data_IF_544550732828
#
_entry.id   IF_544550732828
#
_cell.length_a   1.000
_cell.length_b   1.000
_cell.length_c   1.000
_cell.angle_alpha   90.00
_cell.angle_beta   90.00
_cell.angle_gamma   90.00
#
_symmetry.space_group_name_H-M   'P 1'
#
loop_
_entity.id
_entity.type
_entity.pdbx_description
1 polymer ?
#
# COMPACT_ATOMS: atom_id res chain seq x y z
N UNK A 1 -15.42 13.40 -57.23
CA UNK A 1 -15.81 15.52 -57.02
C UNK A 1 -15.45 15.40 -55.87
N UNK A 2 -14.57 16.10 -55.47
CA UNK A 2 -14.09 17.09 -54.26
C UNK A 2 -14.21 17.06 -52.77
N UNK A 3 -13.54 16.34 -51.60
CA UNK A 3 -12.79 17.16 -51.08
C UNK A 3 -13.18 18.51 -50.55
N UNK A 4 -13.21 18.49 -49.11
CA UNK A 4 -12.70 19.28 -47.82
C UNK A 4 -13.44 19.33 -46.85
N UNK A 5 -12.82 20.33 -45.57
CA UNK A 5 -12.85 20.25 -44.38
C UNK A 5 -12.74 19.21 -43.19
N UNK A 6 -12.25 18.90 -42.36
CA UNK A 6 -11.39 20.20 -41.92
C UNK A 6 -9.81 19.84 -41.06
N UNK A 7 -8.32 20.14 -41.32
CA UNK A 7 -7.63 20.84 -40.60
C UNK A 7 -7.29 21.70 -40.06
N UNK A 8 -7.80 21.88 -38.63
CA UNK A 8 -6.96 23.01 -38.52
C UNK A 8 -7.21 23.32 -36.79
N UNK A 9 -6.21 22.59 -36.04
CA UNK A 9 -5.93 23.45 -35.06
C UNK A 9 -4.44 22.71 -34.27
N UNK A 10 -3.39 23.11 -34.94
CA UNK A 10 -2.03 23.11 -34.29
C UNK A 10 -1.47 24.83 -34.39
N UNK A 11 -1.30 25.07 -33.29
CA UNK A 11 -0.61 26.60 -32.91
C UNK A 11 -1.42 27.41 -32.23
N UNK A 12 -0.93 27.84 -30.80
CA UNK A 12 -0.18 28.80 -29.94
C UNK A 12 -0.88 29.25 -28.64
N UNK A 13 0.06 28.49 -27.89
CA UNK A 13 0.68 28.96 -26.54
C UNK A 13 2.04 29.44 -26.30
N UNK A 14 2.78 30.23 -27.01
CA UNK A 14 4.18 30.13 -26.36
C UNK A 14 4.05 31.75 -26.11
N UNK A 15 5.09 32.26 -25.39
CA UNK A 15 5.42 33.47 -24.75
C UNK A 15 4.33 34.51 -23.48
N UNK A 16 4.93 34.30 -22.18
CA UNK A 16 4.84 35.70 -21.60
C UNK A 16 5.52 35.11 -20.01
N UNK A 17 6.73 35.00 -20.13
CA UNK A 17 7.28 35.33 -18.56
C UNK A 17 8.85 36.51 -18.73
N UNK A 18 8.70 37.74 -19.20
CA UNK A 18 9.81 38.38 -18.95
C UNK A 18 10.07 38.91 -17.20
N UNK A 19 11.32 38.60 -16.62
CA UNK A 19 12.11 38.99 -15.86
C UNK A 19 11.96 40.51 -15.17
N UNK A 20 12.15 40.24 -14.48
CA UNK A 20 13.32 41.57 -13.27
C UNK A 20 13.78 41.38 -11.84
N UNK A 21 14.93 41.23 -12.19
CA UNK A 21 15.61 40.87 -11.26
C UNK A 21 15.88 41.68 -9.92
N UNK A 22 16.35 41.98 -8.67
CA UNK A 22 17.65 42.49 -8.12
C UNK A 22 17.47 42.04 -6.81
N UNK A 23 18.51 41.42 -6.20
CA UNK A 23 18.65 41.63 -4.69
C UNK A 23 20.05 40.69 -4.40
N UNK A 24 21.27 41.53 -4.57
CA UNK A 24 22.08 42.10 -3.75
C UNK A 24 22.80 41.07 -2.39
N UNK A 25 24.28 41.03 -3.22
CA UNK A 25 25.33 39.43 -2.84
C UNK A 25 25.24 40.95 -1.50
N UNK A 26 25.38 40.07 0.05
CA UNK A 26 26.30 40.51 0.88
C UNK A 26 27.60 39.73 1.50
N UNK A 27 29.04 39.84 1.16
CA UNK A 27 29.70 39.18 1.66
C UNK A 27 30.41 39.39 3.21
N UNK A 28 29.87 37.97 4.20
CA UNK A 28 30.52 38.01 5.26
C UNK A 28 31.50 37.44 5.92
N UNK A 29 33.11 37.92 5.99
CA UNK A 29 33.94 37.38 6.60
C UNK A 29 33.65 37.15 8.35
N UNK A 30 34.25 35.71 8.62
CA UNK A 30 34.09 35.78 10.44
C UNK A 30 34.37 34.45 10.16
N UNK A 31 35.32 34.09 11.59
CA UNK A 31 36.46 33.19 11.55
C UNK A 31 36.40 31.80 11.67
N UNK A 32 37.31 31.27 11.35
CA UNK A 32 37.63 29.75 11.69
C UNK A 32 37.54 29.23 13.13
N UNK A 33 36.79 28.26 13.77
CA UNK A 33 37.45 27.49 14.93
C UNK A 33 36.29 25.98 14.85
N UNK A 34 37.29 24.95 15.61
CA UNK A 34 37.29 23.94 16.05
C UNK A 34 36.56 22.96 15.29
N UNK A 35 37.37 21.90 14.73
CA UNK A 35 36.90 20.32 14.67
C UNK A 35 36.31 19.69 15.54
N UNK A 36 35.42 19.46 15.69
CA UNK A 36 35.18 18.63 16.74
C UNK A 36 33.96 17.59 15.95
N UNK A 37 34.61 16.38 16.21
CA UNK A 37 34.25 15.30 15.46
C UNK A 37 32.64 14.81 16.38
N UNK A 38 31.34 15.27 15.79
CA UNK A 38 30.14 14.99 16.07
C UNK A 38 30.02 13.35 16.02
N UNK A 39 30.39 12.77 17.04
CA UNK A 39 29.57 11.17 16.77
C UNK A 39 28.05 11.47 16.89
N UNK A 40 27.38 10.79 16.15
CA UNK A 40 26.44 10.56 16.08
C UNK A 40 25.43 9.68 16.64
N UNK A 41 24.68 10.82 17.92
CA UNK A 41 24.11 10.41 19.00
C UNK A 41 22.90 8.81 18.73
N UNK A 42 23.58 7.75 19.12
CA UNK A 42 22.74 6.93 18.70
C UNK A 42 21.32 7.55 19.83
N UNK A 43 20.16 7.42 19.19
CA UNK A 43 18.64 7.26 19.70
C UNK A 43 18.72 5.59 21.19
N UNK A 44 18.91 5.78 21.72
CA UNK A 44 18.64 4.96 22.94
C UNK A 44 17.02 4.63 23.41
N UNK A 45 16.53 3.61 22.08
CA UNK A 45 15.37 3.46 22.55
C UNK A 45 15.07 2.49 23.79
N UNK A 46 13.90 3.42 24.47
CA UNK A 46 13.45 3.58 25.63
C UNK A 46 12.12 2.95 25.65
N UNK A 47 12.16 1.56 26.44
CA UNK A 47 11.09 0.42 26.49
C UNK A 47 10.73 0.69 28.35
N UNK A 48 9.32 0.69 28.17
CA UNK A 48 8.59 0.82 29.28
C UNK A 48 7.61 -0.05 29.41
N UNK A 49 7.02 -0.59 30.86
CA UNK A 49 5.98 -1.47 30.71
C UNK A 49 4.76 -0.53 30.26
N UNK A 50 4.01 -1.50 29.55
CA UNK A 50 2.46 -0.77 29.18
C UNK A 50 1.19 -1.39 30.37
N UNK A 51 0.97 0.08 30.97
CA UNK A 51 -0.16 0.53 32.37
C UNK A 51 -1.66 0.15 31.94
N UNK A 52 -1.66 0.11 30.66
CA UNK A 52 -3.11 0.09 29.87
C UNK A 52 -3.68 -1.23 29.54
N UNK A 53 -4.41 -1.51 31.18
CA UNK A 53 -4.71 -2.67 31.06
C UNK A 53 -5.53 -3.73 30.08
N UNK A 54 -5.79 -3.09 28.80
CA UNK A 54 -6.40 -3.59 27.76
C UNK A 54 -5.10 -3.95 26.67
N UNK A 55 -4.64 -3.37 26.80
CA UNK A 55 -3.08 -3.23 25.82
C UNK A 55 -2.35 -4.12 26.40
N UNK A 56 -1.54 -4.59 28.09
CA UNK A 56 -0.86 -5.00 28.55
C UNK A 56 -1.63 -6.82 28.29
N UNK A 57 -2.21 -7.24 27.61
CA UNK A 57 -2.77 -8.36 27.64
C UNK A 57 -2.11 -8.87 25.91
N UNK A 58 -1.54 -7.88 25.33
CA UNK A 58 -0.85 -8.25 23.99
C UNK A 58 0.40 -7.94 24.20
N UNK A 59 1.01 -6.93 25.00
CA UNK A 59 2.56 -7.16 25.27
C UNK A 59 2.55 -6.42 26.47
N UNK A 60 4.45 -6.71 26.94
CA UNK A 60 4.09 -6.24 28.18
C UNK A 60 5.13 -4.86 28.09
N UNK A 61 5.51 -4.58 26.98
CA UNK A 61 6.72 -3.39 26.85
C UNK A 61 6.62 -2.69 25.46
N UNK A 62 6.69 -1.13 25.84
CA UNK A 62 6.07 -0.18 24.67
C UNK A 62 7.20 0.41 24.30
N UNK A 63 7.31 1.05 22.91
CA UNK A 63 8.62 2.06 22.83
C UNK A 63 7.96 3.21 22.82
N UNK A 64 8.61 4.26 23.70
CA UNK A 64 8.79 5.69 24.05
C UNK A 64 9.97 6.82 23.09
N UNK A 65 9.27 7.62 22.58
CA UNK A 65 10.33 8.08 21.56
C UNK A 65 11.01 9.39 22.40
N UNK A 66 11.10 9.72 23.28
CA UNK A 66 11.75 10.63 23.86
C UNK A 66 11.72 10.57 25.94
N UNK A 67 12.81 10.04 26.42
CA UNK A 67 12.90 10.26 27.60
C UNK A 67 12.27 11.57 28.63
N UNK A 68 12.58 12.43 28.17
CA UNK A 68 11.96 13.71 29.38
C UNK A 68 10.88 14.16 28.82
N UNK A 69 9.52 13.38 28.07
CA UNK A 69 8.63 13.47 27.50
C UNK A 69 7.50 12.89 28.82
N UNK A 70 7.63 12.98 29.99
CA UNK A 70 6.64 12.13 31.09
C UNK A 70 5.02 12.48 30.79
N UNK A 71 5.48 13.92 30.71
CA UNK A 71 3.83 14.46 30.70
C UNK A 71 3.38 13.56 29.31
N UNK A 72 4.13 13.01 28.21
CA UNK A 72 3.27 12.83 26.90
C UNK A 72 3.26 11.26 26.88
N UNK A 73 3.68 10.49 28.19
CA UNK A 73 3.23 8.99 28.54
C UNK A 73 1.79 9.30 28.89
N UNK A 74 2.01 9.85 30.09
CA UNK A 74 0.28 10.22 30.94
C UNK A 74 -0.68 9.91 30.03
N UNK A 75 -0.49 10.93 29.18
CA UNK A 75 -1.57 11.42 28.28
C UNK A 75 -1.78 10.74 27.29
N UNK A 76 -1.07 10.05 26.43
CA UNK A 76 -1.25 9.33 25.76
C UNK A 76 -2.11 7.89 26.31
N UNK A 77 -1.38 7.85 27.95
CA UNK A 77 -2.34 6.41 28.08
C UNK A 77 -3.49 6.82 28.72
N UNK A 78 -3.98 7.80 29.06
CA UNK A 78 -5.43 8.83 28.95
C UNK A 78 -6.23 8.49 27.86
N UNK A 79 -5.21 8.99 26.57
CA UNK A 79 -6.42 9.30 25.49
C UNK A 79 -6.67 7.71 24.74
N UNK A 80 -5.38 6.78 24.80
CA UNK A 80 -5.52 5.49 24.91
C UNK A 80 -6.73 4.74 25.53
N UNK A 81 -6.97 5.21 26.65
CA UNK A 81 -7.86 5.00 27.42
C UNK A 81 -9.62 5.37 27.54
N UNK A 82 -9.42 6.81 26.42
CA UNK A 82 -10.69 7.16 26.44
C UNK A 82 -11.20 6.41 25.39
N UNK A 83 -10.04 6.19 24.66
CA UNK A 83 -10.50 5.52 22.82
C UNK A 83 -11.37 4.57 23.05
N UNK A 84 -10.94 3.21 24.13
CA UNK A 84 -10.98 2.23 24.10
C UNK A 84 -12.28 1.71 25.09
N UNK A 85 -12.80 3.29 25.83
CA UNK A 85 -13.44 3.25 26.68
C UNK A 85 -15.12 3.50 26.12
N UNK A 86 -14.79 4.30 24.98
CA UNK A 86 -15.91 4.58 23.90
C UNK A 86 -16.71 3.35 23.08
N UNK A 87 -16.41 2.63 23.49
CA UNK A 87 -16.62 1.30 22.43
C UNK A 87 -17.68 0.18 23.61
N UNK A 88 -18.90 0.01 23.40
CA UNK A 88 -19.43 -0.66 23.95
C UNK A 88 -18.87 -1.88 24.43
N UNK A 89 -18.43 -2.76 23.39
CA UNK A 89 -18.10 -3.93 23.34
C UNK A 89 -16.17 -3.61 22.98
N UNK A 90 -14.97 -4.12 23.67
CA UNK A 90 -13.58 -4.25 22.92
C UNK A 90 -13.36 -5.34 22.56
N UNK A 91 -13.63 -4.70 21.22
CA UNK A 91 -13.28 -5.86 20.00
C UNK A 91 -11.54 -6.01 20.33
N UNK A 92 -10.99 -7.31 19.89
CA UNK A 92 -9.80 -7.41 19.80
C UNK A 92 -8.77 -6.48 18.85
N UNK A 93 -9.20 -6.52 17.70
CA UNK A 93 -8.96 -5.77 16.59
C UNK A 93 -8.60 -4.20 17.05
N UNK A 94 -9.82 -4.01 17.75
CA UNK A 94 -9.46 -2.29 18.01
C UNK A 94 -8.65 -2.37 18.96
N UNK A 95 -8.94 -3.53 20.11
CA UNK A 95 -7.53 -3.12 20.88
C UNK A 95 -5.96 -3.17 20.28
N UNK A 96 -6.29 -4.02 19.72
CA UNK A 96 -4.41 -4.35 18.72
C UNK A 96 -4.50 -3.22 18.23
N UNK A 97 -5.29 -2.53 17.33
CA UNK A 97 -5.25 -1.26 16.48
C UNK A 97 -4.98 0.08 17.36
N UNK A 98 -5.49 -0.24 18.07
CA UNK A 98 -5.05 1.31 19.15
C UNK A 98 -4.20 1.53 19.58
N UNK A 99 -3.73 0.36 20.48
CA UNK A 99 -2.86 -0.61 21.31
C UNK A 99 -1.48 -0.17 20.42
N UNK A 100 -1.23 -0.49 19.32
CA UNK A 100 -0.27 -0.70 18.10
C UNK A 100 -0.21 0.54 17.75
N UNK A 101 -1.21 1.61 17.63
CA UNK A 101 -0.97 2.90 17.02
C UNK A 101 0.04 4.00 17.82
N UNK A 102 -0.85 3.75 19.42
CA UNK A 102 -0.40 4.88 20.36
C UNK A 102 0.30 4.37 21.16
N UNK A 103 0.61 3.34 21.39
CA UNK A 103 1.91 2.30 22.03
C UNK A 103 2.81 1.39 21.42
N UNK A 104 3.06 1.55 20.30
CA UNK A 104 3.82 0.68 20.00
C UNK A 104 4.62 -0.37 20.52
N UNK A 105 4.77 -1.40 20.43
CA UNK A 105 5.10 -2.19 21.14
C UNK A 105 7.09 -2.05 21.05
N UNK A 106 7.43 -2.55 22.04
CA UNK A 106 9.05 -2.80 22.32
C UNK A 106 9.44 -4.05 21.39
N UNK A 107 10.05 -3.77 20.48
CA UNK A 107 11.32 -4.99 19.82
C UNK A 107 12.46 -5.03 20.10
N UNK A 108 12.29 -6.10 21.10
CA UNK A 108 14.09 -6.70 21.41
C UNK A 108 14.16 -7.32 20.45
N UNK A 109 16.07 -6.77 20.06
CA UNK A 109 16.70 -7.67 19.14
C UNK A 109 16.83 -9.23 19.73
N UNK A 110 16.14 -9.55 20.95
CA UNK A 110 16.64 -11.00 21.02
C UNK A 110 14.91 -11.47 21.45
N UNK A 111 13.55 -11.18 20.92
CA UNK A 111 12.40 -11.48 20.65
C UNK A 111 11.80 -12.15 19.75
N UNK A 112 11.50 -13.04 19.71
CA UNK A 112 10.84 -14.37 18.72
C UNK A 112 10.40 -13.65 17.40
N UNK A 113 11.01 -12.60 17.66
CA UNK A 113 10.49 -11.77 15.75
C UNK A 113 11.26 -11.72 14.59
N UNK A 114 11.35 -13.18 14.25
CA UNK A 114 12.06 -13.86 13.23
C UNK A 114 12.32 -12.75 12.20
N UNK A 115 13.48 -11.49 12.38
CA UNK A 115 14.00 -11.38 11.27
C UNK A 115 15.20 -11.75 10.49
N UNK A 116 16.20 -12.44 9.83
CA UNK A 116 17.24 -13.00 9.22
C UNK A 116 18.45 -11.58 9.81
N UNK A 117 19.40 -11.42 10.23
CA UNK A 117 20.60 -10.93 10.95
C UNK A 117 20.80 -9.70 9.76
N UNK A 118 20.83 -8.65 9.95
CA UNK A 118 21.66 -7.95 9.08
C UNK A 118 21.07 -5.95 8.95
N UNK A 119 19.81 -6.18 9.61
CA UNK A 119 19.46 -4.88 9.16
C UNK A 119 19.15 -4.11 10.52
N UNK A 120 20.30 -3.13 10.81
CA UNK A 120 20.03 -1.94 12.14
C UNK A 120 18.66 -0.77 11.33
N UNK A 121 17.28 -1.43 11.49
CA UNK A 121 16.49 -0.38 11.07
C UNK A 121 15.80 -0.40 12.61
N UNK A 122 15.92 0.88 12.53
CA UNK A 122 14.55 1.87 14.21
C UNK A 122 13.52 1.99 13.16
N UNK A 123 12.59 1.08 13.07
CA UNK A 123 11.55 1.29 12.61
C UNK A 123 10.66 1.28 13.57
N UNK A 124 10.49 2.52 13.92
CA UNK A 124 8.95 2.68 14.56
C UNK A 124 7.90 1.98 13.97
N UNK A 125 7.29 1.17 13.73
CA UNK A 125 6.56 -0.18 13.36
C UNK A 125 5.21 0.07 13.35
N UNK A 126 4.42 0.70 12.39
CA UNK A 126 3.29 0.67 12.31
C UNK A 126 1.96 -0.32 12.45
N UNK A 127 0.91 -0.31 12.81
CA UNK A 127 0.16 -1.33 12.58
C UNK A 127 -0.18 -1.84 10.85
N UNK A 128 -0.05 -2.59 10.34
CA UNK A 128 -0.58 -3.10 9.16
C UNK A 128 -2.08 -2.30 8.74
N UNK A 129 -2.32 -2.06 7.87
CA UNK A 129 -3.38 -1.49 7.28
C UNK A 129 -4.80 -2.52 7.25
N UNK A 130 -4.18 -3.81 6.93
CA UNK A 130 -4.99 -5.44 7.45
C UNK A 130 -5.99 -4.77 8.66
N UNK A 131 -5.02 -4.94 9.82
CA UNK A 131 -5.29 -4.36 11.31
C UNK A 131 -6.16 -3.33 11.15
N UNK A 132 -6.05 -2.17 10.87
CA UNK A 132 -6.78 -0.97 10.73
C UNK A 132 -8.09 -1.44 10.23
N UNK A 133 -8.46 -2.16 9.04
CA UNK A 133 -9.21 -2.25 8.64
C UNK A 133 -10.56 -2.92 9.13
N UNK A 134 -9.62 -3.98 9.65
CA UNK A 134 -10.32 -5.24 10.54
C UNK A 134 -10.87 -4.46 11.74
N UNK A 135 -10.23 -3.80 12.58
CA UNK A 135 -10.30 -3.19 13.84
C UNK A 135 -11.53 -1.40 13.60
N UNK A 136 -11.90 -1.35 11.91
CA UNK A 136 -12.70 -0.43 11.71
C UNK A 136 -13.86 -0.63 11.25
N UNK A 137 -14.24 -2.40 10.67
CA UNK A 137 -15.33 -2.95 10.39
C UNK A 137 -16.34 -3.71 11.89
N UNK A 138 -15.03 -3.58 12.54
CA UNK A 138 -15.45 -4.42 14.35
C UNK A 138 -16.31 -3.11 15.02
N UNK A 139 -15.72 -1.50 14.80
CA UNK A 139 -15.70 -0.95 15.40
C UNK A 139 -16.98 -0.04 15.22
N UNK A 140 -17.49 0.52 13.88
CA UNK A 140 -18.17 0.77 13.23
C UNK A 140 -19.54 0.01 13.63
N UNK A 141 -19.84 -0.97 14.05
CA UNK A 141 -20.70 -1.75 14.35
C UNK A 141 -21.01 -1.26 15.83
N UNK A 142 -20.15 -1.03 16.51
CA UNK A 142 -20.20 -0.82 18.04
C UNK A 142 -20.27 0.56 18.57
N UNK A 143 -19.67 1.52 17.45
CA UNK A 143 -20.00 2.73 18.05
C UNK A 143 -21.44 3.47 18.36
N UNK A 144 -21.96 3.74 19.20
CA UNK A 144 -22.91 4.82 19.56
C UNK A 144 -23.51 5.83 18.66
N UNK A 145 -24.21 5.78 18.20
CA UNK A 145 -23.99 7.11 17.47
C UNK A 145 -23.79 8.84 17.80
N UNK A 146 -22.59 8.95 17.67
CA UNK A 146 -22.46 10.09 17.76
C UNK A 146 -20.48 9.65 18.45
N UNK A 147 -19.65 9.02 18.42
CA UNK A 147 -18.22 9.03 18.46
C UNK A 147 -17.53 9.09 17.34
N UNK A 148 -16.86 10.06 17.18
CA UNK A 148 -15.82 10.77 16.01
C UNK A 148 -14.58 10.81 16.29
N UNK A 149 -13.96 9.56 17.09
CA UNK A 149 -12.71 9.36 17.71
C UNK A 149 -12.48 8.13 17.18
N UNK A 150 -12.33 8.10 15.81
CA UNK A 150 -11.70 7.15 14.96
C UNK A 150 -10.04 7.40 15.06
N UNK A 151 -8.87 6.79 14.60
CA UNK A 151 -7.75 7.13 14.52
C UNK A 151 -7.45 7.00 13.31
N UNK A 152 -7.73 7.84 12.70
CA UNK A 152 -7.66 8.49 10.89
C UNK A 152 -7.99 7.29 9.93
N UNK A 153 -7.58 7.25 8.51
CA UNK A 153 -7.77 6.76 7.56
C UNK A 153 -6.49 5.62 7.49
N UNK A 154 -7.29 4.35 7.31
CA UNK A 154 -6.28 2.93 7.14
C UNK A 154 -5.41 2.67 5.78
N UNK A 155 -6.14 3.58 4.97
CA UNK A 155 -4.94 3.68 3.76
C UNK A 155 -3.82 4.29 3.83
N UNK A 156 -3.92 5.09 4.77
CA UNK A 156 -2.04 5.60 5.33
C UNK A 156 -0.99 4.86 5.44
N UNK A 157 -1.52 3.57 6.25
CA UNK A 157 -0.93 2.55 6.90
C UNK A 157 -0.43 1.61 5.78
N UNK A 158 1.09 0.66 6.50
CA UNK A 158 1.43 0.03 5.34
C UNK A 158 1.27 -1.15 5.25
N UNK A 159 1.61 -2.38 4.43
CA UNK A 159 0.65 -3.59 4.33
C UNK A 159 2.01 -4.30 4.33
N UNK A 160 3.35 -4.22 4.30
CA UNK A 160 4.53 -4.61 4.86
C UNK A 160 5.43 -3.62 5.31
N UNK A 161 6.21 -4.38 6.48
CA UNK A 161 7.17 -3.72 7.67
C UNK A 161 6.58 -2.99 8.75
N UNK A 162 5.28 -3.69 9.38
CA UNK A 162 3.77 -3.67 10.10
C UNK A 162 3.99 -4.44 10.97
N UNK A 163 2.61 -4.00 12.19
CA UNK A 163 2.40 -5.01 12.89
C UNK A 163 1.40 -5.37 12.55
N UNK A 164 0.92 -6.78 12.76
CA UNK A 164 -0.23 -7.77 12.53
C UNK A 164 -1.31 -8.20 14.11
N UNK A 165 -2.39 -8.62 13.99
CA UNK A 165 -3.25 -9.09 15.05
C UNK A 165 -3.21 -10.92 13.93
N UNK A 166 -2.46 -11.66 14.92
CA UNK A 166 -2.48 -13.04 14.51
C UNK A 166 -2.97 -13.70 15.68
N UNK A 167 -4.75 -14.50 15.68
CA UNK A 167 -4.79 -15.58 16.36
C UNK A 167 -5.66 -14.73 17.86
N UNK A 168 -5.49 -15.17 19.03
CA UNK A 168 -6.57 -14.75 20.05
C UNK A 168 -6.49 -13.78 20.51
N UNK A 169 -4.52 -13.46 20.65
CA UNK A 169 -3.90 -12.11 21.56
C UNK A 169 -2.43 -11.70 21.27
N UNK A 170 -2.21 -12.67 20.14
CA UNK A 170 -0.74 -12.41 19.72
C UNK A 170 -0.60 -11.02 18.39
N UNK A 171 0.16 -10.29 18.40
CA UNK A 171 0.64 -9.04 17.85
C UNK A 171 2.23 -9.87 17.11
N UNK A 172 2.45 -9.52 15.42
CA UNK A 172 3.56 -10.40 14.94
C UNK A 172 3.97 -9.23 14.28
N UNK A 173 5.23 -8.86 13.75
CA UNK A 173 5.91 -7.82 13.14
C UNK A 173 5.88 -8.35 11.36
N UNK A 174 5.16 -8.32 10.85
CA UNK A 174 5.07 -8.54 9.07
C UNK A 174 6.18 -7.59 8.13
N UNK A 175 7.29 -8.61 7.82
CA UNK A 175 8.22 -8.11 7.10
C UNK A 175 7.92 -8.08 5.83
N UNK A 176 7.24 -8.90 5.24
CA UNK A 176 6.39 -8.97 3.80
C UNK A 176 5.58 -9.51 4.14
N UNK A 177 4.27 -8.72 3.24
CA UNK A 177 2.70 -9.04 3.52
C UNK A 177 2.55 -10.60 3.64
N UNK A 178 2.11 -10.99 4.42
CA UNK A 178 1.45 -12.26 5.24
C UNK A 178 1.21 -13.19 3.91
N UNK A 179 2.14 -14.11 3.05
CA UNK A 179 1.34 -14.83 1.90
C UNK A 179 0.19 -15.21 2.70
N UNK A 180 -1.06 -15.23 2.19
CA UNK A 180 -2.14 -16.46 2.28
C UNK A 180 -1.82 -17.84 2.20
N UNK A 181 -1.72 -18.66 3.94
CA UNK A 181 -1.44 -19.60 3.97
C UNK A 181 -2.69 -20.22 3.94
N UNK A 182 -2.60 -21.34 2.61
CA UNK A 182 -3.83 -22.00 2.37
C UNK A 182 -4.05 -22.51 3.90
N UNK A 183 -5.65 -22.56 4.57
CA UNK A 183 -6.02 -24.07 4.77
C UNK A 183 -6.60 -24.87 4.68
N UNK A 184 -5.31 -25.67 4.23
CA UNK A 184 -6.06 -26.52 3.95
C UNK A 184 -6.90 -27.93 4.91
N UNK A 185 -8.27 -27.73 3.98
CA UNK A 185 -9.62 -28.87 4.37
C UNK A 185 -8.21 -29.69 2.85
N UNK A 186 -8.07 -31.07 3.39
CA UNK A 186 -7.59 -31.93 2.50
C UNK A 186 -8.75 -32.38 2.16
N UNK A 187 -8.92 -32.11 0.68
CA UNK A 187 -9.26 -32.64 -0.67
C UNK A 187 -8.31 -33.01 -1.64
N UNK A 188 -7.94 -34.16 -2.60
CA UNK A 188 -7.27 -34.50 -2.69
C UNK A 188 -6.64 -34.09 -4.64
N UNK A 189 -6.48 -33.38 -4.92
CA UNK A 189 -6.19 -33.00 -6.35
C UNK A 189 -5.70 -31.59 -6.23
N UNK A 190 -3.95 -31.66 -6.28
CA UNK A 190 -2.79 -30.68 -6.75
C UNK A 190 -2.92 -31.00 -8.19
N UNK A 191 -2.94 -29.41 -8.81
CA UNK A 191 -2.16 -29.42 -9.91
C UNK A 191 -1.30 -28.38 -9.35
N UNK A 192 -0.29 -29.12 -9.57
CA UNK A 192 1.61 -28.88 -9.45
C UNK A 192 1.48 -27.78 -10.05
N UNK A 193 1.77 -26.54 -9.41
CA UNK A 193 2.46 -25.26 -10.26
C UNK A 193 2.91 -25.76 -11.23
N UNK A 194 2.69 -25.51 -12.96
CA UNK A 194 3.27 -25.49 -14.11
C UNK A 194 4.50 -24.76 -13.82
N UNK A 195 5.77 -25.42 -14.38
CA UNK A 195 7.38 -24.70 -14.24
C UNK A 195 6.63 -23.49 -15.31
N UNK A 196 8.02 -22.26 -15.18
CA UNK A 196 7.06 -21.29 -16.41
C UNK A 196 8.37 -21.51 -17.32
N UNK A 197 8.70 -23.10 -17.72
CA UNK A 197 9.35 -23.10 -19.08
C UNK A 197 8.39 -23.94 -19.72
N UNK A 198 7.52 -24.36 -19.14
CA UNK A 198 6.23 -25.34 -20.05
C UNK A 198 5.04 -24.11 -20.47
N UNK A 199 5.15 -23.72 -21.67
CA UNK A 199 4.59 -23.22 -22.76
C UNK A 199 4.72 -22.37 -23.92
N UNK A 200 5.87 -22.91 -24.59
CA UNK A 200 6.23 -22.71 -25.95
C UNK A 200 5.45 -23.71 -26.82
N UNK A 201 4.05 -23.82 -27.40
CA UNK A 201 3.32 -24.18 -28.07
C UNK A 201 2.01 -24.89 -27.99
N UNK A 202 1.12 -24.09 -28.18
CA UNK A 202 -0.02 -23.86 -29.53
C UNK A 202 -0.55 -22.59 -29.50
N UNK A 203 -0.82 -21.82 -30.88
CA UNK A 203 -1.83 -20.81 -30.93
C UNK A 203 -2.94 -20.89 -30.46
N UNK A 204 -3.39 -21.62 -29.14
CA UNK A 204 -4.99 -21.74 -28.81
C UNK A 204 -5.44 -20.63 -27.62
N UNK A 205 -5.93 -19.81 -28.28
CA UNK A 205 -6.77 -18.04 -27.84
C UNK A 205 -6.60 -18.13 -26.16
N UNK A 206 -6.16 -18.07 -25.71
CA UNK A 206 -6.51 -17.85 -23.90
C UNK A 206 -7.87 -17.49 -23.73
N UNK A 207 -8.51 -18.38 -22.58
CA UNK A 207 -10.24 -17.87 -22.64
C UNK A 207 -9.80 -16.79 -21.79
N UNK A 208 -9.93 -15.53 -22.06
CA UNK A 208 -10.35 -14.49 -21.12
C UNK A 208 -11.75 -14.84 -20.36
N UNK A 209 -11.92 -14.94 -19.13
CA UNK A 209 -12.65 -15.29 -18.44
C UNK A 209 -13.09 -13.90 -17.79
N UNK A 210 -14.51 -13.26 -18.73
CA UNK A 210 -14.78 -12.02 -18.39
C UNK A 210 -15.86 -12.45 -17.76
N UNK A 211 -15.73 -12.02 -15.98
CA UNK A 211 -16.64 -12.64 -15.14
C UNK A 211 -17.55 -11.29 -15.26
N UNK A 212 -18.69 -11.87 -15.91
CA UNK A 212 -20.06 -11.14 -16.18
C UNK A 212 -20.53 -10.72 -15.25
N UNK A 213 -20.46 -9.66 -14.62
CA UNK A 213 -21.26 -9.26 -13.22
C UNK A 213 -22.63 -8.94 -13.81
N UNK A 214 -23.22 -10.18 -12.90
CA UNK A 214 -25.11 -10.09 -13.59
C UNK A 214 -25.44 -8.82 -12.71
N UNK A 215 -24.75 -8.50 -11.85
CA UNK A 215 -25.00 -7.55 -11.02
C UNK A 215 -24.64 -6.02 -11.59
N UNK A 216 -25.49 -5.05 -11.19
CA UNK A 216 -25.18 -3.34 -12.16
C UNK A 216 -24.23 -2.80 -11.07
N UNK A 217 -23.55 -3.42 -10.46
CA UNK A 217 -23.04 -2.56 -9.04
C UNK A 217 -21.61 -2.77 -9.39
N UNK A 218 -20.95 -1.53 -10.20
CA UNK A 218 -19.74 -1.53 -10.19
C UNK A 218 -18.59 -1.98 -9.06
N UNK A 219 -17.74 -2.70 -9.49
CA UNK A 219 -16.64 -3.47 -8.81
C UNK A 219 -15.88 -2.49 -7.82
N UNK A 220 -15.26 -2.54 -6.38
CA UNK A 220 -14.53 -1.19 -5.69
C UNK A 220 -13.08 -2.12 -6.75
N UNK A 221 -12.01 -0.65 -6.85
CA UNK A 221 -10.75 -0.88 -6.52
C UNK A 221 -9.81 -1.22 -5.82
N UNK A 222 -9.10 -2.53 -6.40
CA UNK A 222 -8.40 -3.20 -5.29
C UNK A 222 -7.13 -2.69 -5.12
N UNK A 223 -6.69 -2.13 -4.01
CA UNK A 223 -5.43 -1.38 -3.33
C UNK A 223 -4.47 -2.57 -3.16
N UNK A 224 -4.63 -3.64 -3.04
CA UNK A 224 -4.12 -5.11 -2.43
C UNK A 224 -2.63 -5.46 -3.45
N UNK A 225 -2.86 -4.21 -4.47
CA UNK A 225 -1.89 -5.26 -5.58
C UNK A 225 -0.07 -4.82 -5.10
N UNK A 226 0.37 -6.09 -5.12
CA UNK A 226 1.71 -6.16 -4.66
C UNK A 226 2.60 -6.04 -5.58
N UNK A 227 2.00 -6.37 -7.08
CA UNK A 227 3.18 -5.94 -8.18
C UNK A 227 2.26 -4.81 -9.32
N UNK A 228 3.42 -4.11 -9.03
CA UNK A 228 2.81 -2.33 -9.80
C UNK A 228 3.51 -2.31 -11.19
N UNK A 229 4.04 -3.74 -11.80
CA UNK A 229 5.02 -3.40 -13.04
C UNK A 229 6.48 -2.78 -12.78
N UNK A 230 7.09 -2.69 -14.30
CA UNK A 230 8.03 -1.85 -14.29
C UNK A 230 7.85 0.01 -14.33
N UNK A 231 8.25 0.34 -13.24
CA UNK A 231 7.85 1.85 -13.11
C UNK A 231 8.27 2.74 -14.70
N UNK A 232 9.28 2.00 -15.47
CA UNK A 232 9.40 2.84 -16.64
C UNK A 232 8.44 2.81 -17.74
N UNK A 233 7.87 2.24 -17.37
CA UNK A 233 6.65 2.15 -18.32
C UNK A 233 4.97 2.10 -17.46
N UNK A 234 3.79 1.67 -18.50
CA UNK A 234 2.88 2.48 -18.29
C UNK A 234 2.58 1.33 -17.16
N UNK A 235 1.73 2.14 -16.03
CA UNK A 235 1.19 1.48 -14.96
C UNK A 235 -0.30 2.67 -15.03
N UNK A 236 -1.72 2.08 -14.63
CA UNK A 236 -2.86 2.81 -14.45
C UNK A 236 -3.74 2.03 -13.90
N UNK A 237 -5.07 3.03 -13.58
CA UNK A 237 -6.31 2.20 -13.67
C UNK A 237 -7.08 2.27 -14.95
N UNK A 238 -7.52 1.47 -15.31
CA UNK A 238 -8.75 1.46 -16.25
C UNK A 238 -10.15 0.60 -16.77
N UNK A 239 -10.49 0.60 -17.44
CA UNK A 239 -11.80 -0.35 -17.62
C UNK A 239 -11.45 -0.77 -18.36
N UNK A 240 -10.73 -1.98 -18.38
CA UNK A 240 -10.94 -3.41 -19.32
C UNK A 240 -12.21 -4.21 -19.38
N UNK A 241 -12.98 -4.37 -18.09
CA UNK A 241 -14.30 -4.82 -17.95
C UNK A 241 -15.51 -4.21 -18.85
N UNK A 242 -15.45 -2.93 -19.19
CA UNK A 242 -16.39 -1.68 -19.76
C UNK A 242 -17.41 -1.94 -18.86
N UNK A 243 -17.28 -2.34 -17.18
CA UNK A 243 -18.03 -1.89 -16.31
C UNK A 243 -18.32 -0.31 -15.52
N UNK A 244 -18.16 0.60 -16.84
CA UNK A 244 -18.03 2.18 -16.74
C UNK A 244 -17.62 2.87 -15.68
N UNK A 245 -16.24 2.34 -15.11
CA UNK A 245 -15.55 2.61 -14.18
C UNK A 245 -14.09 2.17 -14.01
N UNK A 246 -13.35 2.79 -14.14
CA UNK A 246 -11.89 2.74 -14.54
C UNK A 246 -10.82 2.28 -13.43
N UNK A 247 -11.63 1.19 -12.98
CA UNK A 247 -11.51 0.57 -11.79
C UNK A 247 -10.31 -1.16 -11.56
N UNK A 248 -9.93 -1.50 -12.95
CA UNK A 248 -8.57 -2.17 -13.60
C UNK A 248 -7.12 -1.41 -13.31
N UNK A 249 -6.33 -2.40 -12.61
CA UNK A 249 -5.53 -1.79 -12.55
C UNK A 249 -4.03 -2.69 -13.92
N UNK A 250 -3.90 -1.99 -14.70
CA UNK A 250 -3.49 -2.40 -15.77
C UNK A 250 -2.02 -1.62 -15.81
N UNK A 251 -0.89 -2.75 -16.36
CA UNK A 251 0.52 -2.83 -15.79
C UNK A 251 1.36 -3.34 -16.80
N UNK A 252 2.54 -3.26 -17.28
CA UNK A 252 3.58 -4.17 -18.12
C UNK A 252 4.32 -4.68 -16.92
N UNK A 253 4.46 -5.81 -17.21
CA UNK A 253 5.18 -6.57 -16.62
C UNK A 253 6.37 -7.32 -17.19
N UNK A 254 7.41 -8.14 -16.95
CA UNK A 254 8.63 -8.42 -17.95
C UNK A 254 9.47 -7.38 -18.30
N UNK A 255 11.01 -7.99 -19.23
CA UNK A 255 12.01 -7.49 -19.11
C UNK A 255 11.86 -8.07 -21.06
N UNK A 256 12.46 -6.71 -21.74
CA UNK A 256 12.78 -6.80 -22.96
C UNK A 256 11.82 -7.71 -23.87
N UNK A 257 12.27 -8.30 -24.87
CA UNK A 257 10.89 -9.40 -25.70
C UNK A 257 10.12 -10.15 -24.64
N UNK A 258 10.03 -10.16 -23.27
CA UNK A 258 9.14 -11.02 -22.61
C UNK A 258 8.14 -10.00 -22.19
N UNK A 259 8.24 -8.52 -22.23
CA UNK A 259 7.38 -8.02 -22.08
C UNK A 259 5.70 -8.32 -22.58
N UNK A 260 5.08 -8.21 -21.17
CA UNK A 260 3.30 -7.80 -21.80
C UNK A 260 2.71 -6.75 -21.08
N UNK A 261 1.54 -6.91 -21.38
CA UNK A 261 0.43 -5.56 -20.36
C UNK A 261 -0.29 -6.79 -19.59
N UNK A 262 -0.62 -6.45 -18.65
CA UNK A 262 -1.31 -7.45 -17.02
C UNK A 262 -2.34 -6.50 -16.76
N UNK A 263 -3.77 -6.79 -16.11
CA UNK A 263 -4.48 -6.04 -15.68
C UNK A 263 -4.94 -6.82 -14.44
N UNK A 264 -5.20 -6.21 -13.40
CA UNK A 264 -5.29 -7.13 -12.04
C UNK A 264 -7.10 -6.74 -12.39
N UNK A 265 -8.09 -7.06 -12.40
CA UNK A 265 -9.37 -6.78 -12.38
C UNK A 265 -10.17 -6.65 -11.24
N UNK A 266 -10.92 -5.28 -11.30
CA UNK A 266 -11.67 -5.19 -10.29
C UNK A 266 -12.63 -5.95 -9.81
N UNK A 267 -12.82 -6.43 -8.68
CA UNK A 267 -13.75 -7.76 -7.88
C UNK A 267 -13.37 -9.57 -8.00
N UNK A 268 -12.06 -9.05 -8.52
CA UNK A 268 -11.38 -10.31 -8.51
C UNK A 268 -10.62 -10.26 -7.39
N UNK A 269 -9.82 -12.23 -6.95
CA UNK A 269 -9.36 -12.13 -6.19
C UNK A 269 -7.75 -12.68 -6.33
N UNK A 270 -7.12 -12.17 -5.69
CA UNK A 270 -5.69 -13.12 -5.90
C UNK A 270 -4.59 -11.89 -6.89
N UNK A 271 -3.09 -11.89 -7.13
CA UNK A 271 -2.26 -11.19 -7.41
C UNK A 271 -1.61 -11.72 -9.13
N UNK A 272 -3.26 -12.74 -9.78
CA UNK A 272 -2.61 -13.35 -10.80
C UNK A 272 -2.46 -12.18 -12.09
N UNK A 273 -2.19 -12.69 -13.12
CA UNK A 273 -2.56 -11.63 -14.31
C UNK A 273 -3.62 -12.52 -15.02
N UNK A 274 -4.57 -10.97 -14.70
CA UNK A 274 -6.10 -11.48 -15.57
C UNK A 274 -5.82 -10.15 -16.59
N UNK A 275 -6.46 -10.77 -17.93
CA UNK A 275 -6.38 -9.60 -19.07
C UNK A 275 -5.01 -9.45 -19.36
N UNK A 276 -4.32 -10.21 -20.37
CA UNK A 276 -2.79 -10.14 -20.51
C UNK A 276 -2.78 -9.65 -21.91
N UNK A 277 -2.16 -9.23 -22.64
CA UNK A 277 -1.63 -9.20 -23.91
C UNK A 277 -0.68 -10.01 -24.40
N UNK A 278 -0.44 -10.13 -25.72
CA UNK A 278 0.70 -10.91 -26.36
C UNK A 278 2.07 -10.74 -25.58
N UNK A 279 2.49 -11.75 -25.86
CA UNK A 279 4.20 -11.97 -25.11
C UNK A 279 5.14 -11.01 -25.89
N UNK A 280 5.75 -9.96 -25.62
CA UNK A 280 6.95 -9.48 -26.47
C UNK A 280 6.47 -8.56 -27.32
N UNK A 281 5.14 -7.87 -26.81
CA UNK A 281 4.31 -6.62 -27.02
C UNK A 281 5.61 -5.28 -27.14
N UNK A 282 5.89 -4.76 -28.24
CA UNK A 282 6.13 -3.13 -28.22
C UNK A 282 5.18 -2.59 -27.05
N UNK A 283 5.76 -1.88 -25.86
CA UNK A 283 4.96 -0.79 -25.28
C UNK A 283 5.32 0.24 -25.81
N UNK A 284 5.70 0.73 -26.43
CA UNK A 284 5.81 1.63 -27.05
C UNK A 284 6.86 3.04 -26.43
N UNK A 285 7.04 4.13 -27.12
CA UNK A 285 7.89 5.57 -26.52
C UNK A 285 7.76 5.76 -25.19
N UNK A 286 8.99 5.87 -24.52
CA UNK A 286 8.71 6.50 -23.01
C UNK A 286 7.86 8.18 -22.79
N UNK A 287 6.55 7.80 -22.09
CA UNK A 287 6.05 8.55 -21.65
C UNK A 287 4.65 8.90 -22.35
N UNK A 288 4.70 8.03 -24.08
CA UNK A 288 3.51 7.96 -24.45
C UNK A 288 2.24 7.59 -24.50
N UNK A 289 2.66 6.95 -23.70
CA UNK A 289 1.12 5.52 -23.09
C UNK A 289 0.15 5.86 -22.84
N UNK A 290 -1.43 5.37 -22.69
CA UNK A 290 -2.73 5.58 -22.33
C UNK A 290 -3.36 4.49 -22.62
N UNK A 291 -4.50 4.25 -21.37
CA UNK A 291 -5.63 3.44 -21.77
C UNK A 291 -7.08 4.25 -21.98
N UNK A 292 -7.42 3.66 -23.10
CA UNK A 292 -8.65 4.54 -23.80
C UNK A 292 -9.83 3.28 -24.88
N UNK A 293 -11.02 3.95 -24.67
CA UNK A 293 -12.07 2.98 -26.00
C UNK A 293 -11.21 3.44 -27.17
N UNK A 294 -10.54 2.77 -27.66
CA UNK A 294 -10.19 3.75 -29.02
C UNK A 294 -11.48 2.86 -31.09
N UNK A 295 -11.79 1.72 -29.91
CA UNK A 295 -12.64 0.76 -31.33
C UNK A 295 -13.71 0.87 -31.10
N UNK A 296 -14.08 1.27 -29.74
CA UNK A 296 -15.78 1.80 -29.42
C UNK A 296 -16.48 1.10 -29.15
N UNK A 297 -15.66 -0.67 -28.19
CA UNK A 297 -16.54 -1.65 -27.83
C UNK A 297 -16.62 -1.15 -26.10
N UNK A 298 -16.35 -0.31 -25.44
CA UNK A 298 -16.66 -0.08 -24.39
C UNK A 298 -15.80 -0.62 -23.39
N UNK A 299 -14.27 -1.15 -24.04
CA UNK A 299 -13.17 -1.56 -23.35
C UNK A 299 -12.03 -0.16 -22.79
N UNK A 300 -11.45 -0.05 -22.20
CA UNK A 300 -10.49 0.61 -22.52
C UNK A 300 -9.40 0.22 -23.70
N UNK A 301 -8.30 0.52 -24.47
CA UNK A 301 -7.79 0.12 -25.16
C UNK A 301 -5.60 0.81 -25.37
N UNK A 302 -5.03 -0.44 -24.63
CA UNK A 302 -4.01 0.33 -24.38
C UNK A 302 -3.15 0.60 -26.06
N UNK A 303 -2.91 2.12 -25.75
CA UNK A 303 -2.09 3.07 -27.08
C UNK A 303 -0.73 3.16 -26.54
#
# INVERSE_FOLDING_TARGET
>A
MKLRNSIFCILQIILSCHVSSTTSFSSFKGPASALGSTKADSVHQICRSVEVKQCSKMYNSTFVKNSNEVASWKETNRKVNTILNSFSQNSRAIIAFVCTLYLPPCVDKNSDFGGTEGSKVNILSQPCRQMCQLATEEGQRLLTSGAQLWPGQCQTLPTENCINLIGANKILFVEQSISAVPSKTLQKSIPEFAPLDVELGKDDGFEVEVISYSNKRIPERRYDIANFGDPSLFQGWADVQATGAANDYCRVVGKLKRRFLSCNLAGSTGQGHHYVSRLGFDPGYHHTWFMRDMDGDGRDDYC
#
